data_IF_544662577490
#
_entry.id   IF_544662577490
#
_cell.length_a   1.000
_cell.length_b   1.000
_cell.length_c   1.000
_cell.angle_alpha   90.00
_cell.angle_beta   90.00
_cell.angle_gamma   90.00
#
_symmetry.space_group_name_H-M   'P 1'
#
loop_
_entity.id
_entity.type
_entity.pdbx_description
1 polymer ?
#
# COMPACT_ATOMS: atom_id res chain seq x y z
N UNK A 1 -21.52 1.16 -2.72
CA UNK A 1 -20.42 -0.04 -2.58
C UNK A 1 -21.55 -0.84 -1.60
N UNK A 2 -20.85 -2.23 -1.98
CA UNK A 2 -21.82 -3.20 -1.22
C UNK A 2 -21.81 -2.84 0.81
N UNK A 3 -21.22 -2.09 1.17
CA UNK A 3 -20.60 -1.80 2.59
C UNK A 3 -21.75 -0.66 3.03
N UNK A 4 -21.98 0.52 2.41
CA UNK A 4 -22.85 1.58 1.89
C UNK A 4 -24.38 0.83 2.27
N UNK A 5 -25.14 -0.47 1.12
CA UNK A 5 -26.30 -0.89 0.99
C UNK A 5 -26.68 -1.84 2.44
N UNK A 6 -25.33 -1.95 2.98
CA UNK A 6 -25.79 -3.18 4.14
C UNK A 6 -25.79 -2.34 5.87
N UNK A 7 -25.28 -0.68 5.75
CA UNK A 7 -25.58 -0.29 7.03
C UNK A 7 -24.87 -0.60 8.05
N UNK A 8 -23.66 -1.47 7.99
CA UNK A 8 -23.27 -1.87 9.06
C UNK A 8 -21.84 -2.13 9.44
N UNK A 9 -20.95 -0.71 8.58
CA UNK A 9 -19.91 -0.46 8.22
C UNK A 9 -18.77 -0.96 9.95
N UNK A 10 -19.55 -0.52 11.25
CA UNK A 10 -19.37 -1.05 12.05
C UNK A 10 -18.76 -1.70 13.15
N UNK A 11 -19.45 -3.21 11.95
CA UNK A 11 -19.24 -4.87 13.18
C UNK A 11 -18.57 -5.38 12.02
N UNK A 12 -17.77 -4.49 11.51
CA UNK A 12 -17.13 -5.20 10.07
C UNK A 12 -15.72 -4.78 10.33
N UNK A 13 -14.19 -5.74 10.18
CA UNK A 13 -12.90 -5.13 10.13
C UNK A 13 -12.83 -5.15 8.46
N UNK A 14 -12.88 -3.73 7.79
CA UNK A 14 -12.30 -3.31 7.06
C UNK A 14 -10.76 -3.52 6.58
N UNK A 15 -10.14 -4.46 6.16
CA UNK A 15 -8.93 -3.70 6.03
C UNK A 15 -8.37 -3.51 4.19
N UNK A 16 -7.85 -2.87 3.72
CA UNK A 16 -7.26 -2.42 2.10
C UNK A 16 -5.08 -2.45 2.28
N UNK A 17 -5.18 -2.10 1.12
CA UNK A 17 -3.94 -2.36 0.89
C UNK A 17 -3.53 -1.35 -0.42
N UNK A 18 -2.29 -0.37 0.03
CA UNK A 18 -1.39 0.17 -0.68
C UNK A 18 -0.31 -0.71 -1.22
N UNK A 19 -0.27 -0.30 -3.06
CA UNK A 19 0.86 -1.30 -3.89
C UNK A 19 2.32 -0.89 -3.84
N UNK A 20 3.11 -1.12 -3.68
CA UNK A 20 4.45 -0.85 -3.46
C UNK A 20 5.10 -0.56 -5.14
N UNK A 21 6.37 -0.32 -5.36
CA UNK A 21 6.94 0.17 -6.79
C UNK A 21 6.12 -0.92 -7.89
N UNK A 22 6.38 -0.83 -8.89
CA UNK A 22 6.24 -1.53 -10.27
C UNK A 22 7.15 -2.67 -10.20
N UNK A 23 6.69 -3.77 -10.48
CA UNK A 23 7.59 -5.26 -10.33
C UNK A 23 7.01 -5.79 -12.03
N UNK A 24 8.27 -6.29 -12.38
CA UNK A 24 8.07 -6.93 -13.57
C UNK A 24 7.86 -6.17 -14.39
N UNK A 25 6.74 -6.62 -15.14
CA UNK A 25 5.24 -6.25 -16.38
C UNK A 25 4.47 -5.53 -16.07
N UNK A 26 4.24 -5.63 -14.74
CA UNK A 26 2.81 -4.86 -14.32
C UNK A 26 2.82 -3.35 -14.97
N UNK A 27 1.56 -3.11 -15.11
CA UNK A 27 1.34 -1.29 -15.45
C UNK A 27 1.41 -0.97 -14.11
N UNK A 28 1.47 0.38 -13.69
CA UNK A 28 1.28 1.33 -12.62
C UNK A 28 0.27 1.86 -12.25
N UNK A 29 -0.22 1.69 -11.29
CA UNK A 29 -1.66 2.25 -10.94
C UNK A 29 -1.83 4.29 -10.75
N UNK A 30 -0.24 4.48 -10.17
CA UNK A 30 0.27 5.67 -10.38
C UNK A 30 1.36 6.25 -10.79
N UNK A 31 1.56 7.34 -11.32
CA UNK A 31 3.03 7.47 -11.80
C UNK A 31 3.85 7.87 -10.77
N UNK A 32 5.40 7.08 -11.33
CA UNK A 32 6.02 7.11 -10.22
C UNK A 32 5.76 6.40 -8.99
N UNK A 33 5.09 4.60 -9.47
CA UNK A 33 4.58 4.27 -7.80
C UNK A 33 5.77 4.14 -6.70
N UNK A 34 5.84 4.71 -5.99
CA UNK A 34 6.43 4.20 -4.67
C UNK A 34 6.06 3.98 -3.36
N UNK A 35 6.39 3.32 -2.41
CA UNK A 35 5.81 3.88 -0.80
C UNK A 35 6.13 5.29 -0.01
N UNK A 36 6.46 6.53 -0.85
CA UNK A 36 6.50 7.83 -0.17
C UNK A 36 5.02 8.22 0.47
N UNK A 37 5.58 9.48 0.83
CA UNK A 37 4.33 9.98 1.38
C UNK A 37 2.89 10.34 0.25
N UNK A 38 3.54 11.11 -0.80
CA UNK A 38 2.36 11.06 -1.70
C UNK A 38 1.51 10.24 -2.42
N UNK A 39 2.20 9.10 -2.74
CA UNK A 39 1.33 8.27 -2.95
C UNK A 39 1.02 7.06 -1.77
N UNK A 40 0.83 7.18 -1.24
CA UNK A 40 0.50 6.13 0.26
C UNK A 40 -1.02 7.15 0.44
N UNK A 41 -1.03 8.53 0.45
CA UNK A 41 -2.07 9.47 0.45
C UNK A 41 -3.09 9.00 -0.47
N UNK A 42 -2.79 9.47 -1.82
CA UNK A 42 -3.47 9.07 -2.97
C UNK A 42 -4.07 7.76 -2.92
N UNK A 43 -2.89 6.97 -2.64
CA UNK A 43 -3.63 5.03 -2.59
C UNK A 43 -4.81 5.26 -1.48
N UNK A 44 -4.78 6.14 -0.02
CA UNK A 44 -5.96 5.54 0.65
C UNK A 44 -7.08 6.36 0.36
N UNK A 45 -7.04 7.77 0.01
CA UNK A 45 -8.33 8.79 -0.59
C UNK A 45 -8.72 7.74 -1.72
N UNK A 46 -7.98 7.31 -2.98
CA UNK A 46 -8.99 6.36 -3.75
C UNK A 46 -9.63 5.17 -3.39
N UNK A 47 -8.92 4.65 -2.37
CA UNK A 47 -9.74 3.70 -1.91
C UNK A 47 -10.65 3.72 -0.58
N UNK A 48 -11.08 4.65 0.16
CA UNK A 48 -11.72 4.86 0.63
C UNK A 48 -13.14 5.43 0.09
N UNK A 49 -12.64 6.31 -0.92
CA UNK A 49 -13.85 6.67 -2.43
C UNK A 49 -14.48 5.66 -2.99
N UNK A 50 -13.58 4.55 -3.26
CA UNK A 50 -14.44 3.16 -3.90
C UNK A 50 -15.15 2.35 -3.04
N UNK A 51 -14.69 2.51 -1.82
CA UNK A 51 -15.14 1.98 -0.91
C UNK A 51 -16.75 2.25 -0.21
N UNK A 52 -16.75 3.76 -0.38
CA UNK A 52 -17.51 4.57 0.33
C UNK A 52 -17.94 4.23 1.53
N UNK A 53 -16.15 4.72 2.21
CA UNK A 53 -16.29 4.92 3.51
C UNK A 53 -15.13 5.61 4.05
N UNK A 54 -15.41 6.26 5.39
CA UNK A 54 -14.16 7.53 5.51
C UNK A 54 -12.72 6.90 6.15
N UNK A 55 -12.79 5.35 6.52
CA UNK A 55 -11.91 4.80 7.65
C UNK A 55 -11.30 3.31 7.01
N UNK A 56 -10.37 2.95 7.17
CA UNK A 56 -10.25 1.75 7.42
C UNK A 56 -9.82 1.39 8.83
N UNK A 57 -9.85 -0.26 9.05
CA UNK A 57 -9.63 -0.97 10.49
C UNK A 57 -8.07 -1.17 10.22
N UNK A 58 -7.95 -1.52 8.71
CA UNK A 58 -6.10 -2.14 8.75
C UNK A 58 -6.11 -1.73 7.14
N UNK A 59 -4.86 -0.67 7.33
CA UNK A 59 -3.90 -0.27 6.06
C UNK A 59 -2.91 -1.27 6.29
N UNK A 60 -2.17 -1.78 5.03
CA UNK A 60 -1.24 -2.78 4.89
C UNK A 60 -0.51 -2.06 3.56
N UNK A 61 1.12 -2.06 3.52
CA UNK A 61 2.01 -2.51 2.62
C UNK A 61 1.53 -3.61 1.94
N UNK A 62 1.17 -3.52 0.44
CA UNK A 62 1.09 -5.11 -0.27
C UNK A 62 1.93 -5.95 -0.45
N UNK A 63 3.43 -4.90 -0.98
CA UNK A 63 4.74 -5.53 -0.88
C UNK A 63 5.56 -4.36 -0.61
N UNK A 64 7.31 -4.72 0.02
CA UNK A 64 7.87 -3.79 0.09
C UNK A 64 8.47 -3.10 -0.76
N UNK A 65 8.86 -1.45 -0.41
CA UNK A 65 9.71 -0.77 -1.12
C UNK A 65 11.30 -1.49 -1.41
N UNK A 66 11.80 -1.54 -0.80
CA UNK A 66 13.24 -2.33 -1.17
C UNK A 66 13.58 -3.74 -1.85
N UNK A 67 14.38 -3.99 -2.69
CA UNK A 67 14.58 -5.31 -3.04
C UNK A 67 14.27 -6.41 -2.03
N UNK A 68 13.58 -7.87 -1.90
CA UNK A 68 13.58 -8.75 -1.07
C UNK A 68 13.30 -9.95 -1.89
N UNK A 69 13.35 -11.08 -1.10
CA UNK A 69 12.95 -12.45 -1.98
C UNK A 69 11.74 -12.87 -1.28
N UNK A 70 10.99 -11.49 -2.17
CA UNK A 70 9.73 -11.85 -1.96
C UNK A 70 8.78 -12.86 -3.32
N UNK A 71 7.19 -12.95 -3.27
CA UNK A 71 6.98 -13.57 -4.35
C UNK A 71 7.32 -14.96 -5.17
N UNK A 72 8.10 -15.85 -4.29
CA UNK A 72 8.33 -17.15 -5.36
C UNK A 72 9.88 -17.36 -5.13
N UNK A 73 10.50 -15.66 -4.67
CA UNK A 73 12.29 -16.09 -5.14
C UNK A 73 12.53 -16.53 -3.18
N UNK A 74 13.64 -17.31 -3.78
CA UNK A 74 14.31 -18.05 -2.21
C UNK A 74 15.48 -17.49 -2.33
N UNK A 75 15.88 -17.30 -1.33
CA UNK A 75 17.73 -16.61 -0.34
C UNK A 75 17.30 -15.00 -0.93
N UNK A 76 17.42 -14.21 0.32
CA UNK A 76 18.19 -13.19 0.44
C UNK A 76 19.19 -12.85 -0.63
N UNK A 77 19.76 -12.05 -1.52
CA UNK A 77 20.67 -11.51 -1.83
C UNK A 77 20.78 -10.14 -1.35
N UNK A 78 21.72 -9.90 -0.56
CA UNK A 78 22.32 -8.53 -0.39
C UNK A 78 22.62 -7.80 -1.48
N UNK A 79 22.49 -6.41 -1.14
CA UNK A 79 22.91 -5.50 -2.70
C UNK A 79 23.22 -3.80 -1.88
N UNK A 80 24.12 -3.50 -2.50
CA UNK A 80 24.39 -2.00 -1.89
C UNK A 80 23.49 -0.92 -2.44
N UNK A 81 22.48 -1.61 -3.05
CA UNK A 81 21.57 -0.76 -3.48
C UNK A 81 20.25 -0.21 -2.57
N UNK A 82 20.59 1.12 -2.44
CA UNK A 82 19.79 1.81 -1.46
C UNK A 82 18.23 1.92 -2.24
N UNK A 83 16.64 2.25 -1.09
CA UNK A 83 16.20 2.43 -1.60
C UNK A 83 15.16 3.54 -1.98
N UNK A 84 14.58 4.14 -3.01
CA UNK A 84 14.44 5.31 -3.55
C UNK A 84 13.93 6.28 -1.81
N UNK A 85 12.75 5.31 -1.21
CA UNK A 85 11.99 5.63 -0.26
C UNK A 85 12.35 4.79 0.87
N UNK A 86 13.16 5.35 1.60
CA UNK A 86 13.39 4.73 3.40
C UNK A 86 12.42 3.89 4.24
N UNK A 87 12.51 3.19 4.93
CA UNK A 87 11.58 2.43 5.66
C UNK A 87 10.89 3.26 6.84
N UNK A 88 11.63 4.53 7.21
CA UNK A 88 11.38 5.44 7.79
C UNK A 88 10.33 6.07 7.24
N UNK A 89 10.89 6.96 5.84
CA UNK A 89 9.75 7.99 5.37
C UNK A 89 8.45 7.50 5.64
N UNK A 90 8.26 5.73 5.30
CA UNK A 90 7.21 4.93 4.50
C UNK A 90 6.48 4.76 6.06
N UNK A 91 7.20 4.76 7.11
CA UNK A 91 6.52 4.85 8.55
C UNK A 91 5.94 5.64 8.85
N UNK A 92 6.30 7.02 8.70
CA UNK A 92 5.83 8.40 8.82
C UNK A 92 4.71 8.92 8.27
N UNK A 93 4.80 8.47 6.93
CA UNK A 93 3.99 8.25 5.82
C UNK A 93 2.40 7.91 6.32
N UNK A 94 2.34 6.24 7.21
CA UNK A 94 1.56 5.87 7.80
C UNK A 94 0.98 6.26 9.11
N UNK A 95 1.66 7.19 9.79
CA UNK A 95 1.51 7.79 10.99
C UNK A 95 0.62 8.47 10.83
N UNK A 96 0.15 9.37 9.77
CA UNK A 96 -0.46 10.42 9.60
C UNK A 96 -2.24 10.18 9.21
#
# INVERSE_FOLDING_TARGET
SWIKARGNREKIVLASKVSGPVRGTDSSIRPQQALDRKNIRAALDASLKRLNTDYLDLYQLHWPQRATNCFGKLNYQYTDDKATVTLLETLEALTE
#
